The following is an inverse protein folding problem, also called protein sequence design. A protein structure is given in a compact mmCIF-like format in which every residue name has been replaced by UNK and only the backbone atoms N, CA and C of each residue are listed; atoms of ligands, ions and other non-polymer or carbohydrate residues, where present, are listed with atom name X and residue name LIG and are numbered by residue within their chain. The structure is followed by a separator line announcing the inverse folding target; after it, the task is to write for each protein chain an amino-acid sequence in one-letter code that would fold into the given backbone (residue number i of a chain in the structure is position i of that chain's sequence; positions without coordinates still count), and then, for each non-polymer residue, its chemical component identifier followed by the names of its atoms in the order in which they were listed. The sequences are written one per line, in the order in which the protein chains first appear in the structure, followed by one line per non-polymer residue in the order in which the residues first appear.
data_IF_679563575507
#
_entry.id   IF_679563575507
#
_cell.length_a   1.000
_cell.length_b   1.000
_cell.length_c   1.000
_cell.angle_alpha   90.00
_cell.angle_beta   90.00
_cell.angle_gamma   90.00
#
_symmetry.space_group_name_H-M   'P 1'
#
loop_
_entity.id
_entity.type
_entity.pdbx_description
1 polymer ?
#
# COMPACT_ATOMS: atom_id res chain seq x y z
N UNK A 1 67.36 54.44 25.74
CA UNK A 1 67.35 53.00 25.78
C UNK A 1 66.94 52.70 27.16
N UNK A 2 65.87 52.24 27.44
CA UNK A 2 65.12 51.74 28.77
C UNK A 2 65.60 52.09 30.36
N UNK A 3 65.08 51.91 31.15
CA UNK A 3 63.54 51.35 31.51
C UNK A 3 63.59 51.81 32.85
N UNK A 4 61.90 51.72 33.46
CA UNK A 4 61.29 51.65 34.60
C UNK A 4 61.54 52.20 35.77
N UNK A 5 60.88 52.43 36.88
CA UNK A 5 60.17 51.69 37.92
C UNK A 5 59.00 52.61 38.74
N UNK A 6 57.77 51.42 39.55
CA UNK A 6 57.21 52.33 40.97
C UNK A 6 56.57 53.20 41.14
N UNK A 7 55.44 53.49 41.88
CA UNK A 7 54.39 52.98 42.81
C UNK A 7 53.06 53.14 42.77
N UNK A 8 52.30 52.36 42.86
CA UNK A 8 51.67 52.05 44.15
C UNK A 8 51.61 53.28 45.06
N UNK A 9 50.37 53.47 46.20
CA UNK A 9 49.36 52.33 46.43
C UNK A 9 48.15 53.33 47.39
N UNK A 10 46.79 52.62 47.63
CA UNK A 10 45.71 53.08 48.89
C UNK A 10 45.23 54.33 48.38
N UNK A 11 43.46 54.11 48.38
CA UNK A 11 43.06 52.83 49.24
C UNK A 11 41.75 53.39 50.02
N UNK A 12 40.53 52.49 49.93
CA UNK A 12 39.66 52.75 50.87
C UNK A 12 38.18 53.39 50.83
N UNK A 13 36.87 52.51 50.81
CA UNK A 13 35.80 53.24 51.35
C UNK A 13 35.09 54.46 51.92
N UNK A 14 33.42 54.43 51.97
CA UNK A 14 32.92 54.08 52.87
C UNK A 14 30.82 54.63 51.84
N UNK A 15 30.44 53.88 53.08
CA UNK A 15 28.52 53.60 52.60
C UNK A 15 27.30 54.91 52.68
N UNK A 16 26.50 54.75 51.84
CA UNK A 16 25.16 54.65 52.51
C UNK A 16 24.39 56.35 52.74
N UNK A 17 23.01 56.20 52.12
CA UNK A 17 21.92 57.36 52.37
C UNK A 17 21.80 58.45 52.50
N UNK A 18 20.64 58.59 51.55
CA UNK A 18 19.79 60.29 51.23
C UNK A 18 19.30 60.53 50.39
N UNK A 19 17.65 59.97 50.00
CA UNK A 19 16.99 60.60 49.69
C UNK A 19 16.21 61.29 48.28
N UNK A 20 14.80 61.21 48.10
CA UNK A 20 14.16 62.13 46.75
C UNK A 20 14.80 63.44 46.60
N UNK A 21 14.91 63.81 45.39
CA UNK A 21 14.04 63.48 43.97
C UNK A 21 14.14 64.44 43.06
N UNK A 22 13.50 64.75 41.77
CA UNK A 22 12.25 64.27 41.08
C UNK A 22 12.41 63.96 39.19
N UNK A 23 11.14 63.59 38.99
CA UNK A 23 10.50 63.69 37.66
C UNK A 23 11.61 64.57 36.58
N UNK A 24 12.36 62.96 35.36
CA UNK A 24 12.07 63.25 33.94
C UNK A 24 11.77 62.35 33.54
N UNK A 25 10.62 62.12 32.83
CA UNK A 25 9.58 61.00 32.04
C UNK A 25 9.91 61.55 30.91
N UNK A 26 11.04 60.94 30.26
CA UNK A 26 11.24 60.47 28.83
C UNK A 26 10.61 59.09 28.60
N UNK A 27 9.06 59.48 27.49
CA UNK A 27 9.16 58.63 26.54
C UNK A 27 9.78 58.72 25.38
N UNK A 28 10.18 57.28 25.59
CA UNK A 28 11.18 57.17 24.74
C UNK A 28 10.60 56.54 23.39
N UNK A 29 10.44 57.09 21.77
CA UNK A 29 9.71 57.35 20.79
C UNK A 29 9.65 55.61 20.48
N UNK A 30 9.04 54.74 21.12
CA UNK A 30 8.81 53.39 20.60
C UNK A 30 8.41 53.47 19.33
N UNK A 31 7.51 54.35 18.91
CA UNK A 31 6.97 54.50 17.72
C UNK A 31 7.51 54.95 16.67
N UNK A 32 8.54 54.68 16.35
CA UNK A 32 9.84 55.18 15.86
C UNK A 32 10.52 54.15 15.13
N UNK A 33 10.58 53.24 15.74
CA UNK A 33 11.10 51.94 14.92
C UNK A 33 10.39 51.34 13.93
N UNK A 34 11.10 51.38 12.85
CA UNK A 34 10.42 50.33 11.67
C UNK A 34 10.29 48.95 11.72
N UNK A 35 9.50 48.20 11.07
CA UNK A 35 9.54 46.70 11.56
C UNK A 35 11.11 46.39 10.85
N UNK A 36 11.31 45.22 12.05
CA UNK A 36 12.52 44.89 12.29
C UNK A 36 12.72 43.28 13.21
N UNK A 37 13.54 42.42 12.21
CA UNK A 37 14.21 41.38 13.05
C UNK A 37 14.85 41.72 14.49
N UNK A 38 14.30 41.14 15.51
CA UNK A 38 14.80 41.25 16.41
C UNK A 38 15.01 39.70 17.49
N UNK A 39 16.34 39.44 18.01
CA UNK A 39 16.31 38.47 18.73
C UNK A 39 16.77 37.95 19.90
N UNK A 40 15.78 37.29 20.94
CA UNK A 40 15.40 37.44 21.96
C UNK A 40 15.67 36.05 22.82
N UNK A 41 16.57 35.64 23.60
CA UNK A 41 16.15 34.74 24.52
C UNK A 41 17.10 33.15 23.51
N UNK A 42 17.33 33.48 22.27
CA UNK A 42 17.83 33.16 21.35
C UNK A 42 16.80 32.73 20.12
N UNK A 43 15.43 33.02 20.41
CA UNK A 43 14.53 33.05 19.73
C UNK A 43 14.56 34.17 18.67
N UNK A 44 13.92 34.26 17.17
CA UNK A 44 13.88 35.06 16.37
C UNK A 44 12.77 35.71 16.11
N UNK A 45 12.08 36.74 16.33
CA UNK A 45 11.44 37.74 15.83
C UNK A 45 10.68 38.55 15.04
N UNK A 46 10.07 39.04 14.50
CA UNK A 46 9.87 40.70 13.56
C UNK A 46 8.83 41.30 14.38
N UNK A 47 9.20 42.60 14.96
CA UNK A 47 8.77 43.59 15.77
C UNK A 47 8.63 44.76 15.09
N UNK A 48 7.65 45.62 15.48
CA UNK A 48 7.12 47.13 15.84
C UNK A 48 7.32 46.85 16.83
N UNK A 49 7.99 47.73 17.79
CA UNK A 49 7.83 48.04 19.15
C UNK A 49 7.94 46.76 19.74
N UNK A 50 6.94 46.85 20.95
CA UNK A 50 6.08 45.72 21.54
C UNK A 50 5.72 44.77 20.36
N UNK A 51 4.61 44.95 18.92
CA UNK A 51 3.70 44.42 18.50
C UNK A 51 4.82 43.11 17.78
N UNK A 52 4.63 42.14 18.34
CA UNK A 52 5.08 41.00 17.32
C UNK A 52 4.59 40.54 16.26
N UNK A 53 4.85 40.36 14.94
CA UNK A 53 4.18 39.75 13.81
C UNK A 53 3.50 37.94 14.18
N UNK A 54 2.41 37.79 14.06
CA UNK A 54 2.39 36.41 13.97
C UNK A 54 1.09 35.63 12.67
N UNK A 55 1.42 34.71 12.19
CA UNK A 55 1.05 33.94 10.97
C UNK A 55 1.93 34.61 10.25
N UNK A 56 1.56 34.47 8.47
CA UNK A 56 2.65 34.90 7.35
C UNK A 56 2.60 36.28 7.49
N UNK A 57 4.27 36.28 6.68
CA UNK A 57 4.36 37.68 5.94
C UNK A 57 5.46 37.68 5.17
N UNK A 58 5.04 38.52 4.08
CA UNK A 58 6.78 38.97 3.33
C UNK A 58 7.43 39.92 3.49
N UNK A 59 8.51 39.71 3.79
CA UNK A 59 9.60 40.41 4.03
C UNK A 59 11.02 40.63 2.99
N UNK A 60 10.65 41.63 2.61
CA UNK A 60 11.81 42.27 1.36
C UNK A 60 11.77 41.04 -0.06
N UNK A 61 11.14 40.78 -0.22
CA UNK A 61 10.42 39.98 -1.21
C UNK A 61 10.92 38.08 -1.02
N UNK A 62 10.89 37.87 0.40
CA UNK A 62 11.01 36.30 1.07
C UNK A 62 9.81 36.26 2.04
N UNK A 63 9.17 34.71 1.92
CA UNK A 63 8.09 34.45 2.74
C UNK A 63 8.50 34.00 4.28
N UNK A 64 7.86 34.64 4.97
CA UNK A 64 8.67 33.71 6.79
C UNK A 64 7.07 33.48 7.33
N UNK A 65 7.04 32.71 7.96
CA UNK A 65 6.28 32.48 9.01
C UNK A 65 6.42 32.32 10.41
N UNK A 66 5.71 32.90 11.60
CA UNK A 66 5.82 33.36 12.78
C UNK A 66 4.44 32.76 13.62
N UNK A 67 4.78 32.01 15.07
CA UNK A 67 3.68 31.41 15.22
C UNK A 67 2.86 32.48 16.49
N UNK A 68 1.86 31.74 16.98
CA UNK A 68 1.08 32.68 17.97
C UNK A 68 1.52 33.30 18.85
N UNK A 69 3.23 32.64 19.43
CA UNK A 69 3.96 33.80 20.51
C UNK A 69 5.24 35.14 19.58
N UNK A 70 4.64 35.36 18.17
CA UNK A 70 5.70 35.79 17.04
C UNK A 70 7.05 34.38 17.04
N UNK A 71 6.99 33.60 17.33
CA UNK A 71 8.31 32.79 17.15
C UNK A 71 8.56 32.43 15.84
N UNK A 72 9.68 32.84 15.08
CA UNK A 72 9.94 32.26 13.26
C UNK A 72 9.92 30.92 13.49
N UNK A 73 9.39 30.21 12.68
CA UNK A 73 9.29 28.52 12.58
C UNK A 73 10.57 28.54 11.55
N UNK A 74 11.11 27.23 11.51
CA UNK A 74 12.07 27.02 10.73
C UNK A 74 11.91 25.14 10.17
N UNK A 75 12.33 24.59 9.35
CA UNK A 75 11.91 22.88 9.07
C UNK A 75 10.32 22.89 8.43
N UNK A 76 10.32 21.30 8.55
CA UNK A 76 8.62 21.36 8.74
C UNK A 76 7.61 22.01 9.38
N UNK A 77 6.69 22.38 8.60
CA UNK A 77 5.58 23.30 9.47
C UNK A 77 4.25 22.44 8.91
N UNK A 78 3.47 22.00 9.78
CA UNK A 78 1.94 21.76 9.34
C UNK A 78 0.97 23.26 9.61
N UNK A 79 1.13 23.99 8.78
CA UNK A 79 0.15 25.37 9.08
C UNK A 79 -0.82 25.80 8.34
N UNK A 80 -1.68 26.50 8.41
CA UNK A 80 -2.91 27.11 7.42
C UNK A 80 -2.24 27.53 6.09
N UNK A 81 -2.35 27.72 5.09
CA UNK A 81 -2.48 27.83 4.03
C UNK A 81 -2.39 29.82 4.08
N UNK A 82 -1.49 30.25 3.34
CA UNK A 82 -1.41 31.88 3.33
C UNK A 82 -2.69 32.54 2.72
N UNK A 83 -3.74 32.92 3.74
CA UNK A 83 -4.74 33.42 2.89
C UNK A 83 -5.45 35.00 3.29
N UNK A 84 -4.84 35.69 2.57
CA UNK A 84 -5.79 37.15 2.59
C UNK A 84 -5.98 37.60 3.39
N UNK A 85 -6.17 37.91 4.84
CA UNK A 85 -7.07 38.78 5.46
C UNK A 85 -7.96 37.92 6.69
N UNK A 86 -6.80 36.22 6.25
CA UNK A 86 -7.07 35.17 7.41
C UNK A 86 -5.44 35.19 8.38
N UNK A 87 -4.92 34.46 7.31
CA UNK A 87 -3.55 34.39 8.23
C UNK A 87 -1.85 34.87 7.06
N UNK A 88 -2.61 35.88 5.93
CA UNK A 88 -1.69 36.31 5.74
C UNK A 88 -2.30 37.96 5.31
N UNK A 89 -1.39 38.98 5.07
CA UNK A 89 -1.93 40.15 5.54
C UNK A 89 -2.31 40.81 4.19
N UNK A 90 -2.64 41.98 3.80
CA UNK A 90 -2.89 42.95 4.81
C UNK A 90 -4.58 42.34 5.59
N UNK A 91 -4.34 43.16 6.32
CA UNK A 91 -5.67 43.04 7.06
C UNK A 91 -6.33 44.37 7.93
N UNK A 92 -7.63 44.32 6.81
CA UNK A 92 -8.32 45.55 7.18
C UNK A 92 -8.84 46.04 8.44
N UNK A 93 -8.16 47.70 8.75
CA UNK A 93 -8.35 48.03 9.98
C UNK A 93 -7.99 46.91 11.64
N UNK A 94 -6.71 45.94 10.80
CA UNK A 94 -6.07 45.00 11.88
C UNK A 94 -7.19 43.84 12.27
N UNK A 95 -8.23 43.76 11.54
CA UNK A 95 -9.75 42.82 11.36
C UNK A 95 -8.76 41.76 10.51
N UNK A 96 -9.25 40.61 11.32
CA UNK A 96 -8.72 39.13 10.68
C UNK A 96 -10.23 38.79 10.60
N UNK A 97 -10.69 37.83 9.39
CA UNK A 97 -11.66 37.26 8.85
C UNK A 97 -11.86 36.12 9.58
N UNK A 98 -13.66 35.41 9.73
CA UNK A 98 -14.08 34.22 10.85
C UNK A 98 -13.79 33.10 9.77
N UNK A 99 -13.36 32.39 10.63
CA UNK A 99 -12.92 30.96 10.27
C UNK A 99 -11.33 30.53 9.93
N UNK A 100 -10.90 29.59 9.71
CA UNK A 100 -9.52 29.10 9.80
C UNK A 100 -9.38 28.26 8.39
N UNK A 101 -8.27 28.96 7.56
CA UNK A 101 -7.39 28.10 6.40
C UNK A 101 -7.01 26.53 6.51
N UNK A 102 -7.61 26.05 5.59
CA UNK A 102 -6.82 24.68 5.99
C UNK A 102 -5.23 24.46 6.41
N UNK A 103 -4.70 23.62 6.69
CA UNK A 103 -3.08 23.23 7.64
C UNK A 103 -2.52 22.58 5.98
N UNK A 104 -1.49 22.49 5.40
CA UNK A 104 -0.89 21.81 4.88
C UNK A 104 0.61 21.87 5.27
N UNK A 105 1.19 20.89 4.43
CA UNK A 105 2.92 20.40 5.01
C UNK A 105 3.97 21.53 3.93
N UNK A 106 4.69 22.81 4.89
CA UNK A 106 5.72 23.86 4.13
C UNK A 106 6.37 23.80 4.99
N UNK A 107 7.70 23.27 4.05
CA UNK A 107 9.35 23.75 4.16
C UNK A 107 10.01 24.66 4.39
N UNK A 108 11.02 25.41 5.61
CA UNK A 108 11.46 26.57 5.65
C UNK A 108 12.62 26.32 6.01
N UNK A 109 13.73 27.20 5.23
CA UNK A 109 15.11 26.92 5.81
C UNK A 109 15.52 26.88 7.01
N UNK A 110 16.62 27.10 7.37
CA UNK A 110 17.26 27.61 8.66
C UNK A 110 17.23 28.78 9.14
N UNK A 111 17.08 29.33 8.44
CA UNK A 111 16.72 31.37 8.29
C UNK A 111 15.58 31.88 8.65
N UNK A 112 14.14 30.82 8.16
CA UNK A 112 12.90 31.06 8.55
C UNK A 112 12.41 31.32 7.22
N UNK A 113 12.95 31.21 6.00
CA UNK A 113 12.32 31.39 4.68
C UNK A 113 11.69 30.18 4.45
N UNK A 114 10.77 30.16 3.69
CA UNK A 114 9.78 29.28 3.05
C UNK A 114 10.36 28.95 1.56
N UNK A 115 10.56 27.95 1.59
CA UNK A 115 11.23 27.54 0.18
C UNK A 115 10.02 26.99 -0.45
N UNK A 116 10.15 28.06 -1.61
CA UNK A 116 9.07 28.04 -2.96
C UNK A 116 9.36 26.55 -3.94
N UNK A 117 9.75 25.60 -3.12
CA UNK A 117 9.97 24.41 -4.52
C UNK A 117 8.60 23.78 -5.04
N UNK A 118 8.23 23.32 -6.20
CA UNK A 118 7.11 22.77 -6.81
C UNK A 118 8.12 21.51 -7.74
N UNK A 119 7.40 20.59 -7.46
CA UNK A 119 7.99 19.31 -8.17
C UNK A 119 8.35 18.29 -6.83
N UNK A 120 9.13 17.26 -7.42
CA UNK A 120 10.00 16.50 -6.45
C UNK A 120 11.27 17.05 -5.77
N UNK A 121 11.52 16.66 -4.80
CA UNK A 121 12.00 17.26 -3.64
C UNK A 121 12.71 15.86 -2.91
N UNK A 122 13.94 15.97 -2.30
CA UNK A 122 14.59 15.23 -1.50
C UNK A 122 14.63 16.10 0.14
N UNK A 123 14.01 15.89 1.07
CA UNK A 123 14.15 16.13 2.22
C UNK A 123 14.39 15.61 3.10
N UNK A 124 14.79 15.87 4.75
CA UNK A 124 14.61 14.68 5.82
C UNK A 124 13.18 14.52 5.90
N UNK A 125 13.24 12.94 6.65
CA UNK A 125 11.80 12.55 7.20
C UNK A 125 11.71 13.69 8.05
N UNK A 126 10.10 13.62 8.15
CA UNK A 126 9.42 14.36 9.02
C UNK A 126 9.42 13.62 10.60
N UNK A 127 10.08 14.03 11.58
CA UNK A 127 9.50 13.46 13.24
C UNK A 127 9.48 14.50 14.32
N UNK A 128 9.03 13.75 15.33
CA UNK A 128 9.51 15.01 16.30
C UNK A 128 10.38 15.70 16.57
N UNK A 129 11.19 15.39 16.03
CA UNK A 129 12.40 16.31 16.22
C UNK A 129 13.16 17.38 14.66
N UNK A 130 12.04 16.73 13.71
CA UNK A 130 12.04 17.80 12.61
C UNK A 130 10.84 18.94 12.37
N UNK A 131 9.63 18.06 12.99
CA UNK A 131 8.51 19.01 12.51
C UNK A 131 8.12 20.15 13.79
N UNK A 132 7.62 20.90 13.56
CA UNK A 132 7.49 22.30 14.57
C UNK A 132 8.41 23.10 14.80
N UNK A 133 9.43 22.81 14.44
CA UNK A 133 10.63 23.32 15.26
C UNK A 133 10.44 25.33 14.87
N UNK A 134 10.88 25.33 15.86
CA UNK A 134 11.23 27.27 16.20
C UNK A 134 12.84 27.38 15.39
N UNK A 135 13.38 29.15 15.36
CA UNK A 135 14.70 29.51 15.22
C UNK A 135 15.39 29.24 16.69
N UNK A 136 16.74 28.76 16.29
CA UNK A 136 17.23 28.67 17.90
C UNK A 136 17.27 27.77 18.64
N UNK A 137 16.13 26.67 18.40
CA UNK A 137 15.52 25.18 19.05
C UNK A 137 16.75 24.39 18.41
N UNK A 138 17.29 23.80 19.78
CA UNK A 138 18.77 22.56 19.34
C UNK A 138 17.84 21.49 19.50
N UNK A 139 17.75 20.69 18.56
CA UNK A 139 17.52 19.31 18.13
C UNK A 139 18.04 18.54 19.75
N UNK A 140 17.49 17.42 20.27
CA UNK A 140 17.10 16.55 21.06
C UNK A 140 18.35 15.52 21.23
N UNK A 141 18.79 15.14 20.29
CA UNK A 141 20.12 14.07 19.55
C UNK A 141 21.10 15.28 19.07
N UNK A 142 22.14 15.27 19.74
CA UNK A 142 23.58 15.99 19.05
C UNK A 142 24.12 14.99 18.50
N UNK A 143 24.08 13.70 19.35
CA UNK A 143 25.48 12.62 19.14
C UNK A 143 24.96 11.80 18.06
N UNK A 144 24.36 11.95 17.09
CA UNK A 144 23.91 11.12 15.35
C UNK A 144 25.45 11.67 14.78
N UNK A 145 26.13 10.93 15.09
CA UNK A 145 27.61 10.89 14.82
C UNK A 145 27.22 10.33 12.73
N UNK A 146 26.54 9.72 12.63
CA UNK A 146 25.92 9.89 11.27
C UNK A 146 24.90 11.04 11.04
N UNK A 147 25.42 11.74 9.75
CA UNK A 147 24.21 12.52 9.40
C UNK A 147 23.12 12.04 8.80
N UNK A 148 22.83 10.73 8.57
CA UNK A 148 21.66 10.03 8.41
C UNK A 148 20.42 10.69 8.98
N UNK A 149 20.12 12.02 8.77
CA UNK A 149 18.85 12.55 8.16
C UNK A 149 18.36 11.35 7.21
N UNK A 150 17.24 10.68 7.70
CA UNK A 150 16.92 9.56 6.19
C UNK A 150 16.31 10.51 5.45
N UNK A 151 16.85 10.66 4.24
CA UNK A 151 16.07 11.53 3.37
C UNK A 151 15.03 10.89 2.55
N UNK A 152 13.85 11.47 2.38
CA UNK A 152 13.01 10.93 1.50
C UNK A 152 12.43 11.82 -0.04
N UNK A 153 11.66 11.18 -0.40
CA UNK A 153 11.44 11.89 -1.82
C UNK A 153 9.91 12.36 -1.51
N UNK A 154 9.67 13.77 -1.52
CA UNK A 154 8.19 14.50 -1.78
C UNK A 154 7.88 15.53 -2.69
N UNK A 155 6.84 15.70 -2.72
CA UNK A 155 6.08 16.31 -4.61
C UNK A 155 5.54 17.28 -3.78
N UNK A 156 6.06 18.51 -4.36
CA UNK A 156 5.55 20.32 -3.96
C UNK A 156 4.39 20.53 -5.04
N UNK A 157 3.36 21.11 -5.00
CA UNK A 157 2.60 21.72 -5.49
C UNK A 157 3.03 23.50 -6.13
N UNK A 158 2.43 23.47 -7.14
CA UNK A 158 2.46 25.50 -7.05
C UNK A 158 2.29 26.44 -6.46
N UNK A 159 1.78 26.46 -5.01
CA UNK A 159 1.71 26.76 -3.65
C UNK A 159 2.74 26.48 -2.45
N UNK A 160 3.48 25.95 -3.03
CA UNK A 160 5.23 24.99 -2.31
C UNK A 160 4.32 24.05 -0.97
N UNK A 161 3.28 24.14 -1.23
CA UNK A 161 2.70 22.87 -0.16
C UNK A 161 2.70 21.24 -0.78
N UNK A 162 3.14 20.25 0.16
CA UNK A 162 3.34 18.68 0.16
C UNK A 162 1.45 18.49 -0.86
N UNK A 163 1.95 17.71 -1.67
CA UNK A 163 0.79 16.56 -2.48
C UNK A 163 0.37 15.42 -1.65
N UNK A 164 -0.49 14.93 -1.58
CA UNK A 164 -0.34 13.76 -0.60
C UNK A 164 -2.31 12.67 -1.32
N UNK A 165 -1.90 11.42 -1.65
CA UNK A 165 -2.40 10.67 -2.04
C UNK A 165 -2.00 10.37 -3.51
N UNK A 166 -2.94 10.11 -4.27
CA UNK A 166 -2.46 9.61 -5.79
C UNK A 166 -2.14 10.90 -6.46
N UNK A 167 -0.66 10.69 -7.17
CA UNK A 167 -0.36 11.77 -7.92
C UNK A 167 -0.11 11.48 -9.31
N UNK A 168 -0.50 12.13 -10.36
CA UNK A 168 0.00 11.92 -11.79
C UNK A 168 1.09 12.12 -11.93
N UNK A 169 2.37 12.55 -12.63
CA UNK A 169 3.35 12.90 -13.23
C UNK A 169 4.30 11.88 -13.93
N UNK A 170 5.30 12.80 -14.90
CA UNK A 170 6.13 12.04 -15.60
C UNK A 170 5.51 10.80 -16.31
N UNK A 171 3.88 10.83 -16.83
CA UNK A 171 3.46 9.89 -17.45
C UNK A 171 3.06 8.71 -16.38
N UNK A 172 3.37 8.41 -15.14
CA UNK A 172 3.54 7.74 -14.33
C UNK A 172 2.12 7.88 -12.86
N UNK A 173 1.83 7.13 -12.57
CA UNK A 173 1.09 6.94 -11.03
C UNK A 173 1.73 6.84 -9.61
N UNK A 174 1.95 7.70 -9.14
CA UNK A 174 2.71 7.53 -7.79
C UNK A 174 1.62 7.79 -6.47
N UNK A 175 1.60 7.18 -5.54
CA UNK A 175 1.17 7.53 -4.08
C UNK A 175 2.22 8.23 -3.25
N UNK A 176 1.96 9.21 -2.76
CA UNK A 176 2.49 9.42 -1.82
C UNK A 176 1.50 9.65 -0.26
N UNK A 177 1.62 9.71 0.54
CA UNK A 177 1.47 9.49 2.82
C UNK A 177 -0.17 10.69 2.37
N UNK A 178 -1.00 10.15 2.92
CA UNK A 178 -1.97 10.82 3.29
C UNK A 178 -1.77 11.55 4.40
N UNK A 179 -1.79 13.15 4.85
CA UNK A 179 -1.90 13.83 5.88
C UNK A 179 -2.15 12.81 7.28
N UNK A 180 -1.48 12.73 8.24
CA UNK A 180 -2.06 11.91 9.19
C UNK A 180 -0.74 12.62 10.52
N UNK A 181 -1.59 13.02 11.46
CA UNK A 181 -0.96 13.97 12.66
C UNK A 181 -1.47 13.51 13.70
N UNK A 182 -0.60 12.61 14.54
CA UNK A 182 -1.62 11.73 15.86
C UNK A 182 -0.84 11.71 17.31
N UNK A 183 -0.08 12.56 18.22
CA UNK A 183 0.45 12.13 19.23
C UNK A 183 2.59 12.22 18.90
N UNK A 184 2.94 11.36 18.04
CA UNK A 184 4.01 11.31 17.47
C UNK A 184 4.63 11.11 16.00
N UNK A 185 3.43 10.37 15.67
CA UNK A 185 3.32 10.54 13.76
C UNK A 185 3.27 11.47 13.44
N UNK A 186 3.76 12.40 12.16
CA UNK A 186 3.83 13.41 11.44
C UNK A 186 3.91 12.82 9.85
N UNK A 187 2.94 12.18 9.61
CA UNK A 187 2.95 12.03 8.42
C UNK A 187 2.33 12.41 7.11
N UNK A 188 2.65 12.75 5.72
CA UNK A 188 2.08 13.40 4.85
C UNK A 188 2.95 13.94 3.55
N UNK A 189 2.45 13.00 2.90
CA UNK A 189 3.71 13.79 1.38
C UNK A 189 4.71 12.05 1.13
N UNK A 190 5.19 11.32 1.82
CA UNK A 190 6.23 10.72 1.69
C UNK A 190 5.81 9.64 0.71
N UNK A 191 6.69 9.87 -0.81
CA UNK A 191 6.69 8.41 -1.68
C UNK A 191 6.48 7.10 -0.81
N UNK A 192 5.37 6.45 -1.24
CA UNK A 192 5.59 4.78 -1.07
C UNK A 192 5.88 4.32 -1.69
N UNK A 193 6.27 3.37 -1.64
CA UNK A 193 6.56 1.78 -2.05
C UNK A 193 5.97 0.61 -1.92
N UNK A 194 5.96 -0.41 -2.78
CA UNK A 194 5.27 -2.08 -2.21
C UNK A 194 4.08 -1.75 -2.13
N UNK A 195 3.34 -2.56 -1.33
CA UNK A 195 1.69 -2.75 -1.37
C UNK A 195 1.17 -1.75 -0.55
N UNK A 196 0.78 -0.66 -1.21
CA UNK A 196 -0.59 0.12 -0.32
C UNK A 196 -1.80 -0.04 -0.27
N UNK A 197 -2.63 0.43 1.04
CA UNK A 197 -4.33 -0.21 0.76
C UNK A 197 -4.59 1.64 1.11
N UNK A 198 -5.62 2.17 -0.14
CA UNK A 198 -5.99 3.17 0.07
C UNK A 198 -7.58 3.10 -0.14
N UNK A 199 -8.44 3.50 0.42
CA UNK A 199 -10.15 3.28 0.34
C UNK A 199 -10.08 1.77 0.49
N UNK A 200 -10.08 1.10 1.22
CA UNK A 200 -9.94 -0.53 1.43
C UNK A 200 -9.03 -1.40 0.47
N UNK A 201 -8.82 -0.09 -1.07
CA UNK A 201 -8.25 -1.10 -1.89
C UNK A 201 -7.16 -1.34 -2.29
N UNK A 202 -6.73 -2.05 -2.50
CA UNK A 202 -5.08 -3.02 -2.36
C UNK A 202 -4.22 -2.08 -4.11
N UNK A 203 -3.22 -1.44 -3.84
CA UNK A 203 -2.24 -1.44 -4.89
C UNK A 203 -1.13 -1.43 -4.59
N UNK A 204 -0.08 -1.83 -5.48
CA UNK A 204 1.25 -2.25 -5.82
C UNK A 204 2.01 -0.98 -6.62
N UNK A 205 3.09 -0.54 -5.73
CA UNK A 205 3.74 0.26 -6.24
C UNK A 205 4.81 -0.25 -6.30
N UNK A 206 5.92 -0.21 -7.39
CA UNK A 206 7.25 -1.14 -7.69
C UNK A 206 8.30 -0.31 -6.18
N UNK A 207 9.18 -1.03 -6.38
CA UNK A 207 9.80 -1.10 -4.67
C UNK A 207 10.81 -0.23 -4.85
N UNK A 208 11.67 0.13 -6.30
CA UNK A 208 12.38 1.06 -6.55
C UNK A 208 12.54 2.44 -6.68
N UNK A 209 11.25 2.91 -7.69
CA UNK A 209 10.63 3.59 -8.19
C UNK A 209 9.67 4.20 -7.54
N UNK A 210 8.71 3.61 -6.67
CA UNK A 210 7.25 3.72 -6.25
C UNK A 210 6.39 4.22 -7.53
N UNK A 211 6.47 3.91 -8.80
CA UNK A 211 5.62 3.97 -9.42
C UNK A 211 4.56 2.86 -9.64
N UNK A 212 3.46 3.02 -9.59
CA UNK A 212 1.96 1.86 -9.83
C UNK A 212 1.98 1.09 -10.66
N UNK A 213 2.00 -0.18 -10.43
CA UNK A 213 1.78 -1.58 -10.88
C UNK A 213 0.23 -1.50 -11.74
N UNK A 214 0.62 -2.42 -12.55
CA UNK A 214 -0.52 -2.41 -13.87
C UNK A 214 -0.34 -4.17 -14.55
N UNK A 215 -1.12 -4.83 -14.88
CA UNK A 215 -1.38 -6.17 -15.19
C UNK A 215 -1.17 -7.28 -14.37
N UNK A 216 -0.33 -8.78 -14.51
CA UNK A 216 0.51 -9.82 -14.23
C UNK A 216 1.70 -8.91 -13.15
N UNK A 217 2.39 -9.26 -12.28
CA UNK A 217 2.93 -8.95 -11.20
C UNK A 217 3.26 -10.43 -11.21
N UNK A 218 4.72 -10.77 -10.78
CA UNK A 218 5.27 -11.55 -9.75
C UNK A 218 5.71 -10.91 -8.45
N UNK A 219 5.48 -11.21 -7.37
CA UNK A 219 5.82 -10.21 -5.90
C UNK A 219 6.04 -10.88 -5.21
N UNK A 220 7.54 -11.23 -4.55
CA UNK A 220 7.76 -12.49 -4.03
C UNK A 220 7.87 -13.40 -5.01
N UNK A 221 7.34 -14.34 -4.15
CA UNK A 221 7.48 -16.12 -4.57
C UNK A 221 5.69 -15.72 -5.28
N UNK A 222 5.08 -14.73 -5.32
CA UNK A 222 3.40 -15.33 -5.65
C UNK A 222 3.31 -14.39 -6.67
N UNK A 223 2.41 -14.65 -7.60
CA UNK A 223 1.92 -13.93 -8.91
C UNK A 223 0.08 -13.32 -8.36
N UNK A 224 0.34 -12.10 -8.87
CA UNK A 224 -1.10 -10.99 -8.66
C UNK A 224 -1.29 -10.45 -9.99
N UNK A 225 -2.60 -10.47 -9.62
CA UNK A 225 -3.56 -8.93 -11.28
C UNK A 225 -3.69 -7.87 -10.72
N UNK A 226 -2.87 -6.98 -11.30
CA UNK A 226 -3.00 -5.33 -10.82
C UNK A 226 -4.12 -4.89 -12.43
N UNK A 227 -5.15 -4.53 -11.79
CA UNK A 227 -6.41 -4.02 -13.33
C UNK A 227 -5.58 -2.44 -13.71
N UNK A 228 -5.74 -2.20 -14.70
CA UNK A 228 -5.04 -0.82 -15.58
C UNK A 228 -5.72 0.33 -14.54
N UNK A 229 -6.26 0.41 -13.65
CA UNK A 229 -5.81 1.48 -12.20
C UNK A 229 -5.25 1.07 -11.11
N UNK A 230 -4.57 -0.08 -11.45
CA UNK A 230 -3.69 -0.34 -10.02
C UNK A 230 -4.33 -0.88 -9.02
N UNK A 231 -5.25 -0.88 -9.15
CA UNK A 231 -6.48 -1.96 -8.36
C UNK A 231 -5.68 -3.53 -7.93
N UNK A 232 -5.89 -4.25 -7.05
CA UNK A 232 -5.49 -5.69 -7.14
C UNK A 232 -7.04 -6.53 -7.24
N UNK A 233 -6.59 -7.52 -7.88
CA UNK A 233 -7.73 -8.12 -8.39
C UNK A 233 -7.75 -9.60 -7.63
N UNK A 234 -9.12 -9.77 -6.66
CA UNK A 234 -9.19 -10.80 -5.78
C UNK A 234 -10.86 -11.66 -6.26
N UNK A 235 -10.23 -13.38 -6.21
CA UNK A 235 -11.36 -14.12 -6.84
C UNK A 235 -11.39 -14.29 -8.41
N UNK A 236 -12.32 -14.72 -8.75
CA UNK A 236 -12.45 -14.60 -10.35
C UNK A 236 -11.96 -14.11 -11.23
N UNK A 237 -10.92 -14.18 -12.12
CA UNK A 237 -10.61 -13.43 -13.18
C UNK A 237 -10.51 -14.13 -14.81
N UNK A 238 -10.74 -13.47 -15.90
CA UNK A 238 -11.09 -13.98 -17.00
C UNK A 238 -9.67 -13.11 -17.94
N UNK A 239 -9.16 -13.65 -18.22
CA UNK A 239 -8.24 -12.92 -19.73
C UNK A 239 -8.21 -13.52 -20.77
N UNK A 240 -8.90 -12.80 -21.65
CA UNK A 240 -9.67 -13.32 -23.33
C UNK A 240 -10.45 -14.66 -22.61
N UNK A 241 -9.78 -15.90 -23.32
CA UNK A 241 -10.36 -16.80 -22.71
C UNK A 241 -9.95 -18.01 -22.09
N UNK A 242 -9.53 -17.14 -20.65
CA UNK A 242 -8.71 -17.89 -19.90
C UNK A 242 -9.04 -17.53 -18.69
N UNK A 243 -9.73 -17.88 -17.22
CA UNK A 243 -10.03 -17.85 -16.33
C UNK A 243 -9.01 -18.14 -15.70
N UNK A 244 -8.52 -17.49 -14.51
CA UNK A 244 -7.78 -17.41 -13.65
C UNK A 244 -8.35 -17.33 -11.76
N UNK A 245 -8.26 -17.81 -10.60
CA UNK A 245 -8.19 -18.02 -9.66
C UNK A 245 -7.31 -16.60 -8.73
N UNK A 246 -7.68 -15.64 -8.26
CA UNK A 246 -7.07 -15.29 -7.15
C UNK A 246 -7.57 -15.33 -5.82
N UNK A 247 -6.75 -14.88 -4.83
CA UNK A 247 -7.19 -15.64 -3.35
C UNK A 247 -8.09 -14.23 -3.18
N UNK A 248 -9.27 -14.81 -2.16
CA UNK A 248 -9.88 -13.59 -1.88
C UNK A 248 -10.18 -12.72 -0.64
N UNK A 249 -8.78 -12.82 -0.19
CA UNK A 249 -8.46 -11.71 0.98
C UNK A 249 -7.30 -11.69 0.51
N UNK A 250 -6.22 -12.48 -0.22
CA UNK A 250 -5.06 -12.19 -0.18
C UNK A 250 -4.55 -11.80 -1.73
N UNK A 251 -5.11 -12.00 -3.00
CA UNK A 251 -5.37 -11.57 -4.39
C UNK A 251 -3.98 -12.50 -4.43
N UNK A 252 -3.33 -13.08 -4.29
CA UNK A 252 -2.53 -14.27 -4.97
C UNK A 252 -3.25 -15.35 -5.68
N UNK A 253 -2.81 -15.28 -6.58
CA UNK A 253 -2.99 -16.04 -7.85
C UNK A 253 -2.79 -18.12 -7.53
N UNK A 254 -4.38 -18.51 -7.32
CA UNK A 254 -4.09 -20.10 -7.05
C UNK A 254 -3.27 -20.59 -8.07
N UNK A 255 -2.78 -22.40 -7.59
CA UNK A 255 -2.87 -23.17 -8.72
C UNK A 255 -3.10 -24.71 -7.93
N UNK A 256 -3.11 -25.76 -8.62
CA UNK A 256 -3.64 -27.41 -7.81
C UNK A 256 -5.29 -26.99 -8.09
N UNK A 257 -5.34 -27.92 -7.16
CA UNK A 257 -6.80 -28.20 -6.76
C UNK A 257 -7.44 -26.94 -5.70
N UNK A 258 -8.82 -26.51 -5.85
CA UNK A 258 -9.23 -25.41 -5.44
C UNK A 258 -10.65 -25.46 -4.75
N UNK A 259 -11.47 -25.87 -3.44
CA UNK A 259 -12.77 -25.89 -3.54
C UNK A 259 -13.27 -24.66 -3.22
N UNK A 260 -14.24 -23.88 -4.40
CA UNK A 260 -14.52 -23.08 -4.34
C UNK A 260 -16.44 -23.05 -4.76
N UNK A 261 -17.18 -22.37 -3.86
CA UNK A 261 -18.16 -22.30 -3.82
C UNK A 261 -19.56 -23.82 -4.08
N UNK A 262 -18.27 -24.71 -3.13
CA UNK A 262 -18.64 -25.91 -3.34
C UNK A 262 -18.69 -26.81 -4.51
N UNK A 263 -18.02 -26.21 -5.12
CA UNK A 263 -17.39 -27.31 -6.65
C UNK A 263 -15.66 -27.18 -6.09
N UNK A 264 -15.35 -28.13 -7.07
CA UNK A 264 -13.44 -28.49 -7.31
C UNK A 264 -13.70 -27.84 -8.80
N UNK A 265 -12.15 -27.38 -8.48
CA UNK A 265 -11.72 -26.62 -9.74
C UNK A 265 -10.23 -27.13 -9.91
N UNK A 266 -9.51 -27.18 -10.98
CA UNK A 266 -8.02 -27.02 -11.22
C UNK A 266 -7.44 -26.26 -12.04
N UNK A 267 -6.92 -25.57 -11.17
CA UNK A 267 -6.15 -24.41 -11.66
C UNK A 267 -4.30 -24.76 -12.11
N UNK A 268 -4.29 -24.86 -13.61
CA UNK A 268 -2.86 -25.33 -13.59
C UNK A 268 -1.28 -25.01 -13.29
N UNK A 269 -0.90 -24.98 -13.39
CA UNK A 269 1.08 -24.82 -12.74
C UNK A 269 0.74 -22.71 -13.67
N UNK A 270 0.45 -22.57 -14.50
CA UNK A 270 0.20 -21.52 -15.08
C UNK A 270 -1.11 -20.12 -14.35
N UNK A 271 -1.89 -20.84 -12.97
CA UNK A 271 -3.25 -20.11 -13.01
C UNK A 271 -3.99 -20.53 -14.34
N UNK A 272 -3.75 -21.11 -15.09
CA UNK A 272 -4.75 -21.56 -15.86
C UNK A 272 -5.95 -22.21 -15.91
N UNK A 273 -7.41 -21.89 -15.01
CA UNK A 273 -8.30 -22.60 -15.01
C UNK A 273 -8.16 -23.77 -15.71
N UNK A 274 -8.38 -25.31 -15.81
CA UNK A 274 -8.48 -26.42 -16.75
C UNK A 274 -10.18 -26.58 -17.36
N UNK A 275 -10.35 -26.88 -18.08
CA UNK A 275 -11.49 -27.50 -18.78
C UNK A 275 -10.82 -29.32 -19.75
N UNK A 276 -12.29 -30.03 -19.59
CA UNK A 276 -12.00 -31.14 -20.01
C UNK A 276 -10.68 -31.83 -19.43
N UNK A 277 -10.88 -33.32 -20.00
CA UNK A 277 -9.55 -34.00 -19.05
C UNK A 277 -8.40 -33.41 -18.81
N UNK A 278 -8.03 -33.67 -17.16
CA UNK A 278 -6.69 -33.44 -16.80
C UNK A 278 -6.38 -34.94 -16.05
N UNK A 279 -5.17 -34.91 -16.44
CA UNK A 279 -4.31 -35.96 -15.48
C UNK A 279 -3.67 -35.39 -15.01
N UNK A 280 -3.84 -35.44 -13.28
CA UNK A 280 -3.13 -35.20 -12.31
C UNK A 280 -2.06 -36.22 -11.26
N UNK A 281 -0.97 -36.04 -11.82
CA UNK A 281 -0.11 -37.11 -11.02
C UNK A 281 -0.39 -38.81 -12.16
N UNK A 282 -0.75 -40.00 -11.65
CA UNK A 282 -1.59 -41.09 -12.48
C UNK A 282 -3.17 -40.84 -12.73
N UNK A 283 -3.80 -40.28 -12.22
CA UNK A 283 -4.83 -40.32 -11.68
C UNK A 283 -5.70 -38.89 -12.77
N UNK A 284 -6.50 -39.62 -13.83
CA UNK A 284 -7.74 -38.86 -14.79
C UNK A 284 -8.53 -38.09 -14.19
N UNK A 285 -9.02 -37.43 -13.65
CA UNK A 285 -10.50 -36.14 -13.66
C UNK A 285 -10.80 -35.49 -14.81
N UNK A 286 -11.87 -35.10 -14.89
CA UNK A 286 -12.91 -34.02 -15.83
C UNK A 286 -13.55 -33.27 -15.15
N UNK A 287 -13.05 -31.92 -15.77
CA UNK A 287 -13.50 -30.85 -15.74
C UNK A 287 -14.35 -30.29 -16.60
N UNK A 288 -15.54 -29.99 -16.28
CA UNK A 288 -16.70 -29.52 -17.00
C UNK A 288 -15.86 -28.56 -17.96
N UNK A 289 -16.10 -28.91 -19.68
CA UNK A 289 -15.81 -28.23 -20.70
C UNK A 289 -16.04 -26.49 -21.02
N UNK A 290 -17.40 -26.09 -20.17
CA UNK A 290 -17.69 -24.83 -20.00
C UNK A 290 -17.17 -23.62 -18.95
N UNK A 291 -17.23 -24.56 -17.64
CA UNK A 291 -17.27 -23.73 -16.41
C UNK A 291 -15.85 -23.99 -15.42
N UNK A 292 -15.49 -25.08 -15.89
CA UNK A 292 -14.48 -25.99 -15.38
C UNK A 292 -14.91 -26.63 -13.80
N UNK A 293 -15.88 -27.00 -13.46
CA UNK A 293 -16.18 -27.85 -12.61
C UNK A 293 -15.70 -29.21 -12.54
N UNK A 294 -15.41 -29.59 -11.62
CA UNK A 294 -15.36 -30.89 -11.79
C UNK A 294 -16.50 -31.80 -11.48
N UNK A 295 -16.44 -33.08 -12.27
CA UNK A 295 -17.55 -33.68 -12.61
C UNK A 295 -17.18 -35.27 -11.49
N UNK A 296 -18.19 -35.83 -10.93
CA UNK A 296 -18.55 -37.75 -10.80
C UNK A 296 -19.76 -38.44 -11.01
N UNK A 297 -19.81 -39.48 -10.54
CA UNK A 297 -20.98 -40.30 -11.45
C UNK A 297 -20.36 -40.51 -12.93
N UNK A 298 -21.33 -41.36 -13.75
CA UNK A 298 -21.03 -41.76 -14.80
C UNK A 298 -20.99 -40.51 -15.64
N UNK A 299 -20.15 -40.12 -16.89
CA UNK A 299 -20.03 -38.98 -17.64
C UNK A 299 -19.92 -39.97 -19.14
N UNK A 300 -20.71 -39.27 -20.43
CA UNK A 300 -21.09 -39.29 -21.27
C UNK A 300 -20.51 -38.88 -21.65
N UNK A 301 -19.00 -38.76 -22.65
CA UNK A 301 -17.92 -38.04 -22.68
C UNK A 301 -17.35 -38.51 -24.65
N UNK A 302 -17.29 -37.63 -25.56
CA UNK A 302 -16.87 -37.89 -26.82
C UNK A 302 -17.42 -39.37 -27.46
N UNK A 303 -18.86 -39.68 -27.52
CA UNK A 303 -19.72 -40.81 -27.69
C UNK A 303 -19.21 -42.34 -26.58
N UNK A 304 -18.46 -41.81 -25.75
CA UNK A 304 -18.03 -42.69 -24.45
C UNK A 304 -18.82 -42.62 -22.97
N UNK A 305 -19.11 -43.68 -22.60
CA UNK A 305 -19.33 -43.31 -20.67
C UNK A 305 -18.05 -43.84 -20.04
N UNK A 306 -17.62 -43.18 -19.25
CA UNK A 306 -16.99 -43.13 -18.43
C UNK A 306 -17.54 -43.17 -16.70
N UNK A 307 -17.16 -43.77 -16.25
CA UNK A 307 -17.00 -43.67 -14.52
C UNK A 307 -16.39 -42.94 -13.32
N UNK A 308 -16.65 -41.91 -13.14
CA UNK A 308 -15.86 -40.70 -12.30
C UNK A 308 -16.52 -41.26 -10.60
N UNK A 309 -15.02 -41.22 -9.27
CA UNK A 309 -15.00 -41.95 -8.56
C UNK A 309 -15.91 -39.96 -7.95
N UNK A 310 -16.60 -39.91 -6.39
CA UNK A 310 -16.62 -39.31 -5.66
C UNK A 310 -15.82 -38.63 -5.33
N UNK A 311 -14.29 -38.91 -5.27
CA UNK A 311 -12.93 -37.74 -5.36
C UNK A 311 -12.74 -37.19 -6.92
N UNK A 312 -13.75 -37.75 -7.98
CA UNK A 312 -13.45 -37.13 -9.36
C UNK A 312 -12.39 -38.02 -10.07
N UNK A 313 -11.87 -38.94 -9.61
CA UNK A 313 -10.97 -39.77 -10.10
C UNK A 313 -11.69 -40.94 -11.15
N UNK A 314 -11.30 -41.02 -12.22
CA UNK A 314 -11.74 -41.58 -13.45
C UNK A 314 -11.25 -43.35 -12.97
N UNK A 315 -12.13 -43.96 -13.01
CA UNK A 315 -12.24 -45.72 -12.37
C UNK A 315 -11.84 -45.83 -13.68
N UNK A 316 -10.98 -47.32 -13.58
CA UNK A 316 -10.24 -48.64 -14.31
C UNK A 316 -10.29 -49.77 -13.91
N UNK A 317 -10.92 -50.54 -14.64
CA UNK A 317 -11.31 -51.78 -13.97
C UNK A 317 -12.69 -52.10 -13.77
N UNK A 318 -12.79 -53.41 -12.97
CA UNK A 318 -14.22 -53.78 -12.61
C UNK A 318 -14.59 -52.61 -11.45
N UNK A 319 -15.53 -51.49 -11.83
CA UNK A 319 -16.96 -50.95 -10.94
C UNK A 319 -18.20 -51.63 -10.70
N UNK A 320 -19.14 -51.81 -9.20
CA UNK A 320 -19.86 -52.46 -9.14
C UNK A 320 -20.74 -50.84 -8.59
N UNK A 321 -22.18 -50.79 -8.87
CA UNK A 321 -22.37 -49.47 -8.47
C UNK A 321 -23.95 -50.01 -8.34
N UNK A 322 -24.33 -49.77 -7.24
CA UNK A 322 -25.40 -50.36 -6.30
C UNK A 322 -25.48 -52.11 -6.64
N UNK A 323 -26.13 -52.93 -6.93
CA UNK A 323 -26.07 -54.32 -7.52
C UNK A 323 -25.17 -54.67 -8.74
N UNK A 324 -25.38 -54.12 -9.70
CA UNK A 324 -24.38 -53.82 -10.84
C UNK A 324 -23.27 -53.82 -11.56
N UNK A 325 -22.84 -54.52 -11.82
CA UNK A 325 -20.93 -54.52 -12.19
C UNK A 325 -21.62 -54.04 -13.50
N UNK A 326 -19.94 -53.49 -14.03
CA UNK A 326 -19.70 -52.30 -14.89
C UNK A 326 -17.93 -52.89 -15.21
N UNK A 327 -17.83 -53.05 -16.55
CA UNK A 327 -16.25 -52.94 -16.74
C UNK A 327 -15.69 -51.71 -17.59
N UNK A 328 -14.66 -50.97 -17.15
CA UNK A 328 -14.54 -49.47 -17.50
C UNK A 328 -12.83 -50.14 -17.82
N UNK A 329 -12.37 -50.16 -19.31
CA UNK A 329 -11.45 -50.18 -19.74
C UNK A 329 -9.66 -50.06 -18.86
N UNK A 330 -9.11 -50.73 -18.69
CA UNK A 330 -8.13 -50.78 -17.91
C UNK A 330 -7.06 -49.38 -18.73
N UNK A 331 -7.15 -49.59 -19.63
CA UNK A 331 -5.77 -47.79 -20.06
C UNK A 331 -6.56 -46.37 -20.18
N UNK A 332 -7.29 -46.46 -20.89
CA UNK A 332 -8.49 -45.12 -21.00
C UNK A 332 -9.79 -45.08 -20.77
N UNK A 333 -10.16 -46.15 -19.59
CA UNK A 333 -11.25 -45.37 -19.15
C UNK A 333 -12.53 -45.81 -19.76
N UNK A 334 -12.72 -46.14 -20.64
CA UNK A 334 -13.72 -46.51 -21.29
C UNK A 334 -14.96 -47.69 -21.40
N UNK A 335 -16.27 -47.42 -20.74
CA UNK A 335 -17.02 -48.39 -20.19
C UNK A 335 -16.80 -49.58 -21.24
N UNK A 336 -16.98 -50.97 -21.47
CA UNK A 336 -17.46 -51.78 -22.43
C UNK A 336 -18.71 -52.47 -22.18
N UNK A 337 -19.23 -52.88 -23.93
CA UNK A 337 -20.81 -53.69 -24.11
C UNK A 337 -19.98 -54.26 -25.29
N UNK A 338 -21.17 -55.48 -25.14
CA UNK A 338 -20.47 -56.47 -26.03
C UNK A 338 -19.83 -57.53 -25.43
N UNK A 339 -19.31 -58.28 -25.83
CA UNK A 339 -18.53 -59.12 -25.54
C UNK A 339 -17.20 -58.83 -25.58
N UNK A 340 -16.46 -58.98 -24.27
CA UNK A 340 -15.08 -58.01 -23.95
C UNK A 340 -14.08 -59.40 -22.98
N UNK A 341 -13.06 -59.01 -22.92
CA UNK A 341 -11.93 -60.50 -22.47
C UNK A 341 -11.55 -59.77 -21.44
N UNK A 342 -11.11 -60.37 -20.05
CA UNK A 342 -10.32 -60.05 -18.91
C UNK A 342 -9.88 -61.12 -18.32
N UNK A 343 -8.31 -60.63 -18.08
CA UNK A 343 -7.35 -61.93 -17.40
C UNK A 343 -7.73 -63.42 -18.54
N UNK A 344 -8.13 -63.28 -19.57
CA UNK A 344 -8.17 -64.74 -20.31
C UNK A 344 -9.66 -64.67 -20.54
N UNK A 345 -10.15 -64.31 -19.11
CA UNK A 345 -12.23 -65.00 -18.87
C UNK A 345 -13.09 -64.20 -20.01
N UNK A 346 -14.34 -64.78 -20.63
CA UNK A 346 -15.03 -63.35 -21.43
C UNK A 346 -16.15 -63.22 -20.56
N UNK A 347 -16.53 -61.88 -20.72
CA UNK A 347 -17.80 -61.24 -19.77
C UNK A 347 -18.53 -60.56 -21.01
N UNK A 348 -19.78 -60.32 -20.81
CA UNK A 348 -20.84 -59.70 -21.69
C UNK A 348 -21.48 -58.38 -21.27
N UNK A 349 -20.75 -57.55 -21.64
CA UNK A 349 -21.95 -55.65 -20.98
C UNK A 349 -23.05 -55.64 -22.17
N UNK A 350 -24.14 -56.07 -21.31
CA UNK A 350 -25.83 -54.96 -22.42
C UNK A 350 -25.35 -53.41 -22.88
N UNK A 351 -26.46 -52.91 -23.79
CA UNK A 351 -25.86 -51.84 -24.21
C UNK A 351 -25.82 -50.54 -23.29
N UNK A 352 -26.09 -50.39 -22.11
CA UNK A 352 -26.01 -49.86 -20.64
C UNK A 352 -24.72 -49.94 -19.92
N UNK A 353 -23.73 -51.34 -20.39
CA UNK A 353 -22.94 -51.53 -19.63
C UNK A 353 -22.90 -52.64 -18.90
N UNK A 354 -24.11 -52.73 -18.30
CA UNK A 354 -24.35 -54.04 -16.98
C UNK A 354 -24.11 -55.04 -17.76
N UNK A 355 -23.30 -55.70 -16.67
CA UNK A 355 -22.34 -57.15 -17.17
C UNK A 355 -23.90 -58.06 -16.69
N UNK A 356 -24.09 -58.98 -17.74
CA UNK A 356 -24.82 -60.17 -17.70
C UNK A 356 -23.95 -61.28 -17.07
N UNK A 357 -24.74 -61.30 -15.91
CA UNK A 357 -24.29 -62.57 -14.67
C UNK A 357 -25.56 -63.83 -14.90
N UNK A 358 -25.60 -64.89 -14.17
CA UNK A 358 -26.34 -66.08 -13.98
C UNK A 358 -27.57 -66.19 -15.37
N UNK A 359 -27.12 -66.37 -16.82
CA UNK A 359 -28.18 -66.34 -17.68
C UNK A 359 -27.07 -66.44 -18.87
N UNK A 360 -28.11 -66.54 -19.82
CA UNK A 360 -27.38 -66.87 -21.55
C UNK A 360 -27.60 -65.99 -22.50
N UNK A 361 -26.57 -65.04 -23.04
CA UNK A 361 -26.42 -64.08 -24.19
C UNK A 361 -25.90 -64.74 -25.51
N UNK A 362 -26.89 -64.79 -26.65
CA UNK A 362 -26.65 -65.32 -27.59
C UNK A 362 -26.49 -66.68 -28.10
N UNK A 363 -26.44 -67.39 -26.84
CA UNK A 363 -26.60 -68.91 -26.78
C UNK A 363 -25.13 -69.36 -25.79
N UNK A 364 -24.26 -68.48 -25.21
CA UNK A 364 -23.83 -68.72 -24.10
C UNK A 364 -23.58 -68.45 -22.78
N UNK A 365 -23.88 -69.19 -21.88
CA UNK A 365 -24.38 -69.49 -20.44
C UNK A 365 -23.04 -68.52 -19.90
N UNK A 366 -23.16 -67.32 -18.95
CA UNK A 366 -22.51 -66.90 -18.41
C UNK A 366 -22.52 -66.75 -16.87
N UNK A 367 -21.77 -67.26 -15.67
CA UNK A 367 -21.84 -67.44 -14.03
C UNK A 367 -21.91 -66.20 -13.60
N UNK A 368 -22.16 -66.63 -12.15
CA UNK A 368 -22.71 -65.29 -11.34
C UNK A 368 -21.49 -64.59 -11.08
N UNK A 369 -20.74 -64.55 -11.64
CA UNK A 369 -19.32 -63.52 -11.68
C UNK A 369 -19.34 -63.05 -12.97
N UNK A 370 -20.82 -63.41 -14.16
CA UNK A 370 -20.61 -63.04 -15.82
C UNK A 370 -19.76 -63.32 -16.34
N UNK A 371 -18.30 -64.65 -16.02
CA UNK A 371 -17.59 -65.26 -16.99
C UNK A 371 -18.32 -66.48 -17.95
N UNK A 372 -18.03 -66.54 -18.95
CA UNK A 372 -18.36 -67.35 -19.84
C UNK A 372 -17.88 -68.74 -19.56
N UNK A 373 -18.77 -70.22 -19.40
CA UNK A 373 -18.51 -71.36 -19.36
C UNK A 373 -18.94 -72.04 -20.49
N UNK A 374 -17.22 -72.97 -20.72
CA UNK A 374 -18.12 -73.67 -21.93
C UNK A 374 -18.42 -74.69 -22.09
#
# INVERSE_FOLDING_TARGET
MKLLKKTMQVGLTVFFFGLLATSAVLADDADSEGWKFVQENGRTYYKKGDIKETYWRVIDGKTYYFDYNGEMVVGWQYIPMPVKGYTIGPYPNGIRLEGFPKSEWYYFDKNGVLQEFVGWEALEVKTKDSVGRKHGEKRTNPEDKEEKSFYTNYYFNQNHSLETGWLYDQSNWYYLAKTEINGENYIGGEKRSGWIQDASTWYYLDSETGIMQTGWKQIGNKWYYLRSSGAMTTGWYQEGSTWYYLDAENGDMKTGWQYLGNKWYYLRSSGAMATGWVKDGSTWYYLNANNGDMKTGWQYLGNKWYYLRSSGAMATGWVKDGSTWYYLNANNGDMKTGWFQVNGKWYYGYGSGALAVNTTVDGYYVNYNGEWVK
#
